data_IF_503679837298
#
_entry.id   IF_503679837298
#
_cell.length_a   1.000
_cell.length_b   1.000
_cell.length_c   1.000
_cell.angle_alpha   90.00
_cell.angle_beta   90.00
_cell.angle_gamma   90.00
#
_symmetry.space_group_name_H-M   'P 1'
#
loop_
_entity.id
_entity.type
_entity.pdbx_description
1 polymer ?
#
# COMPACT_ATOMS: atom_id res chain seq x y z
N UNK A 1 30.67 -57.30 -28.52
CA UNK A 1 31.91 -56.13 -28.31
C UNK A 1 31.13 -54.99 -28.29
N UNK A 2 31.05 -54.21 -27.70
CA UNK A 2 31.26 -52.41 -27.37
C UNK A 2 29.71 -51.81 -27.86
N UNK A 3 29.85 -50.69 -27.61
CA UNK A 3 28.47 -49.69 -27.42
C UNK A 3 28.82 -48.50 -28.27
N UNK A 4 27.16 -47.77 -28.29
CA UNK A 4 27.14 -46.33 -28.68
C UNK A 4 25.69 -46.24 -28.37
N UNK A 5 25.67 -45.12 -27.50
CA UNK A 5 25.97 -43.55 -27.31
C UNK A 5 24.73 -42.80 -27.61
N UNK A 6 23.90 -42.40 -26.27
CA UNK A 6 23.26 -41.44 -25.91
C UNK A 6 23.71 -39.60 -26.50
N UNK A 7 23.04 -39.81 -26.94
CA UNK A 7 23.84 -38.16 -27.43
C UNK A 7 21.78 -37.88 -29.22
N UNK A 8 21.13 -37.08 -28.67
CA UNK A 8 21.28 -35.30 -28.73
C UNK A 8 19.68 -34.98 -28.01
N UNK A 9 19.86 -34.03 -26.78
CA UNK A 9 18.98 -33.72 -26.67
C UNK A 9 19.50 -32.51 -25.93
N UNK A 10 20.50 -31.71 -26.64
CA UNK A 10 21.11 -30.63 -26.16
C UNK A 10 21.31 -29.04 -26.70
N UNK A 11 20.07 -29.17 -28.06
CA UNK A 11 19.57 -28.10 -28.64
C UNK A 11 18.75 -26.94 -28.12
N UNK A 12 18.02 -27.14 -27.40
CA UNK A 12 16.63 -26.81 -26.91
C UNK A 12 16.96 -26.30 -25.83
N UNK A 13 18.11 -26.27 -25.18
CA UNK A 13 18.68 -25.74 -23.41
C UNK A 13 19.46 -24.22 -24.07
N UNK A 14 19.95 -24.92 -24.71
CA UNK A 14 21.37 -23.59 -25.26
C UNK A 14 20.47 -22.69 -26.07
N UNK A 15 19.41 -22.79 -26.74
CA UNK A 15 18.54 -21.81 -27.49
C UNK A 15 18.04 -20.85 -26.46
N UNK A 16 17.50 -21.28 -24.87
CA UNK A 16 16.55 -20.73 -24.02
C UNK A 16 18.14 -19.71 -23.23
N UNK A 17 19.23 -20.49 -23.33
CA UNK A 17 20.02 -19.73 -22.26
C UNK A 17 20.71 -18.42 -23.48
N UNK A 18 20.52 -18.64 -24.78
CA UNK A 18 20.77 -17.46 -25.58
C UNK A 18 20.55 -16.62 -25.43
N UNK A 19 18.78 -16.76 -25.40
CA UNK A 19 17.57 -15.68 -24.94
C UNK A 19 17.85 -15.17 -23.72
N UNK A 20 18.07 -15.34 -22.69
CA UNK A 20 18.50 -15.53 -21.69
C UNK A 20 19.61 -13.82 -21.44
N UNK A 21 20.66 -14.39 -22.03
CA UNK A 21 21.55 -13.06 -22.10
C UNK A 21 21.85 -12.37 -23.14
N UNK A 22 21.22 -12.08 -23.66
CA UNK A 22 20.32 -10.93 -24.64
C UNK A 22 19.31 -10.20 -23.63
N UNK A 23 18.35 -10.78 -22.93
CA UNK A 23 17.97 -10.12 -21.85
C UNK A 23 18.52 -9.79 -20.74
N UNK A 24 19.39 -10.14 -20.27
CA UNK A 24 19.84 -9.54 -18.91
C UNK A 24 21.30 -9.01 -19.51
N UNK A 25 22.00 -8.83 -20.32
CA UNK A 25 23.20 -8.15 -21.19
C UNK A 25 22.78 -7.19 -21.16
N UNK A 26 21.71 -6.79 -21.55
CA UNK A 26 21.60 -5.26 -21.86
C UNK A 26 20.86 -4.47 -20.50
N UNK A 27 21.35 -4.91 -19.53
CA UNK A 27 21.17 -4.10 -18.03
C UNK A 27 22.63 -3.75 -17.65
N UNK A 28 23.99 -4.04 -18.36
CA UNK A 28 25.53 -3.67 -17.61
C UNK A 28 26.18 -3.01 -18.92
N UNK A 29 25.66 -1.82 -19.17
CA UNK A 29 26.49 -0.69 -19.67
C UNK A 29 26.50 0.66 -18.96
N UNK A 30 27.74 0.36 -18.30
CA UNK A 30 28.39 1.64 -17.69
C UNK A 30 29.89 1.27 -17.05
N UNK A 31 31.06 0.88 -17.56
CA UNK A 31 32.17 1.23 -17.12
C UNK A 31 33.14 1.65 -18.18
N UNK A 32 33.18 2.84 -18.72
CA UNK A 32 34.52 3.67 -19.31
C UNK A 32 34.14 5.42 -18.72
N UNK A 33 35.29 5.66 -18.57
CA UNK A 33 36.10 5.88 -18.52
C UNK A 33 37.50 7.13 -17.91
N UNK A 34 38.46 6.98 -17.52
CA UNK A 34 39.93 8.08 -17.17
C UNK A 34 39.66 9.05 -15.97
N UNK A 35 40.43 9.06 -14.67
CA UNK A 35 40.92 9.37 -14.08
C UNK A 35 41.03 10.82 -13.96
N UNK A 36 40.43 11.47 -12.61
CA UNK A 36 40.58 12.80 -11.68
C UNK A 36 41.12 12.45 -10.69
N UNK A 37 42.53 12.54 -10.22
CA UNK A 37 42.56 12.77 -8.63
C UNK A 37 42.55 13.99 -7.86
N UNK A 38 41.49 14.32 -7.19
CA UNK A 38 41.58 14.86 -6.02
C UNK A 38 40.34 14.55 -4.87
N UNK A 39 41.14 14.02 -3.51
CA UNK A 39 40.36 14.87 -2.57
C UNK A 39 38.74 14.57 -2.18
N UNK A 40 38.06 13.34 -2.32
CA UNK A 40 36.80 12.81 -1.80
C UNK A 40 37.01 13.02 -0.36
N UNK A 41 35.75 14.21 0.60
CA UNK A 41 35.57 13.73 1.94
C UNK A 41 34.72 12.58 2.12
N UNK A 42 34.93 12.00 2.98
CA UNK A 42 33.56 11.03 3.83
C UNK A 42 32.68 10.74 2.58
N UNK A 43 32.04 9.55 2.77
CA UNK A 43 30.78 9.63 1.97
C UNK A 43 29.64 10.13 2.53
N UNK A 44 29.23 10.75 1.96
CA UNK A 44 27.80 11.42 2.23
C UNK A 44 26.97 10.63 2.37
N UNK A 45 26.50 10.24 3.30
CA UNK A 45 25.05 9.26 3.72
C UNK A 45 24.05 10.06 2.57
N UNK A 46 23.82 8.83 1.43
CA UNK A 46 22.49 9.63 0.64
C UNK A 46 21.47 10.05 1.62
N UNK A 47 20.96 11.10 2.18
CA UNK A 47 20.03 11.15 2.75
C UNK A 47 19.05 10.61 2.06
N UNK A 48 18.56 9.33 2.55
CA UNK A 48 17.05 8.70 2.36
C UNK A 48 16.04 9.94 2.73
N UNK A 49 15.28 10.52 1.58
CA UNK A 49 14.45 11.03 1.54
C UNK A 49 13.44 10.89 2.57
N UNK A 50 13.30 10.96 3.55
CA UNK A 50 12.34 10.91 4.61
C UNK A 50 11.54 12.22 4.81
N UNK A 51 10.61 12.24 4.94
CA UNK A 51 9.37 13.55 5.03
C UNK A 51 10.04 13.82 6.58
N UNK A 52 9.71 15.34 6.55
CA UNK A 52 10.48 15.87 7.84
C UNK A 52 8.90 15.08 8.70
N UNK A 53 9.92 14.95 10.20
CA UNK A 53 9.22 14.43 11.38
C UNK A 53 8.29 15.71 11.87
N UNK A 54 6.64 15.21 12.65
CA UNK A 54 6.13 16.01 13.02
C UNK A 54 5.12 15.40 14.14
N UNK A 55 4.35 16.70 14.89
CA UNK A 55 3.54 15.98 15.65
C UNK A 55 2.14 16.40 15.60
N UNK A 56 2.04 17.45 15.10
CA UNK A 56 0.91 18.13 14.37
C UNK A 56 0.49 18.34 12.97
N UNK A 57 -0.47 19.01 12.62
CA UNK A 57 -0.88 18.73 10.91
C UNK A 57 -0.61 19.97 10.66
N UNK A 58 -0.10 21.19 12.03
CA UNK A 58 -0.15 22.20 11.59
C UNK A 58 1.69 22.83 11.35
N UNK A 59 3.08 21.26 11.86
CA UNK A 59 4.41 21.74 11.52
C UNK A 59 4.29 21.69 10.16
N UNK A 60 3.57 20.79 9.37
CA UNK A 60 3.57 20.31 7.63
C UNK A 60 3.28 21.61 7.01
N UNK A 61 2.28 22.77 7.61
CA UNK A 61 1.88 23.97 6.78
C UNK A 61 3.26 24.70 6.06
N UNK A 62 4.59 24.50 6.20
CA UNK A 62 5.91 25.04 5.25
C UNK A 62 5.84 24.49 3.88
N UNK A 63 4.77 23.24 3.79
CA UNK A 63 5.01 22.42 2.71
C UNK A 63 3.65 22.47 2.14
N UNK A 64 3.22 22.77 1.06
CA UNK A 64 2.02 22.40 0.49
C UNK A 64 1.56 20.88 0.20
N UNK A 65 -0.10 21.03 0.57
CA UNK A 65 -0.04 19.76 0.05
C UNK A 65 0.09 18.56 0.90
N UNK A 66 1.32 18.66 1.71
CA UNK A 66 1.92 18.01 2.92
C UNK A 66 0.19 17.51 4.34
N UNK A 67 0.70 16.45 4.82
CA UNK A 67 -0.02 16.16 6.29
C UNK A 67 0.80 15.61 7.17
N UNK A 68 0.66 15.89 8.18
CA UNK A 68 1.44 15.13 9.39
C UNK A 68 0.34 13.57 9.78
N UNK A 69 1.21 12.56 8.68
CA UNK A 69 0.74 11.00 8.70
C UNK A 69 1.56 9.94 9.20
N UNK A 70 1.44 8.72 9.59
CA UNK A 70 2.10 7.46 9.80
C UNK A 70 2.94 7.11 8.94
N UNK A 71 3.89 7.47 8.56
CA UNK A 71 5.08 6.73 7.60
C UNK A 71 5.01 5.27 7.63
N UNK A 72 4.65 4.81 6.67
CA UNK A 72 4.67 3.46 6.97
C UNK A 72 5.26 2.21 6.50
N UNK A 73 6.54 2.97 6.61
CA UNK A 73 8.23 2.26 6.48
C UNK A 73 8.57 2.00 7.86
N UNK A 74 8.45 3.51 8.87
CA UNK A 74 8.57 3.29 10.67
C UNK A 74 7.96 4.16 10.79
N UNK A 75 6.63 3.85 10.76
CA UNK A 75 5.53 4.07 11.37
C UNK A 75 5.52 5.25 12.64
N UNK A 76 6.66 6.19 12.23
CA UNK A 76 6.41 7.53 12.97
C UNK A 76 5.32 8.43 11.70
N UNK A 77 5.64 9.73 12.84
CA UNK A 77 4.31 10.64 12.21
C UNK A 77 5.99 11.64 11.35
N UNK A 78 5.49 11.66 9.87
CA UNK A 78 6.28 12.44 8.94
C UNK A 78 5.45 13.41 8.12
N UNK A 79 5.69 15.03 7.95
CA UNK A 79 5.17 15.85 6.84
C UNK A 79 4.66 15.03 4.91
N UNK A 80 3.93 13.88 5.03
CA UNK A 80 3.83 13.70 3.73
C UNK A 80 2.78 13.88 2.84
N UNK A 81 3.12 13.57 1.60
CA UNK A 81 2.35 13.92 0.65
C UNK A 81 1.17 12.78 0.19
N UNK A 82 -0.19 13.30 -0.60
CA UNK A 82 -1.39 12.44 -0.37
C UNK A 82 -1.13 11.04 -0.91
N UNK A 83 0.08 10.28 -1.22
CA UNK A 83 0.27 8.90 -1.44
C UNK A 83 1.08 8.09 -0.54
N UNK A 84 1.09 9.08 0.49
CA UNK A 84 2.43 8.72 2.04
C UNK A 84 4.03 8.60 1.15
N UNK A 85 4.21 9.28 0.39
CA UNK A 85 5.26 10.18 -0.07
C UNK A 85 5.99 10.96 0.19
N UNK A 86 7.49 10.89 0.28
CA UNK A 86 8.21 12.26 0.77
C UNK A 86 7.85 13.23 0.05
N UNK A 87 7.88 14.59 0.18
CA UNK A 87 8.05 15.83 -0.81
C UNK A 87 9.24 15.69 -1.40
N UNK A 88 8.97 15.57 -2.71
CA UNK A 88 9.91 15.89 -3.86
C UNK A 88 10.57 17.09 -4.08
N UNK A 89 11.74 17.79 -3.40
CA UNK A 89 12.16 19.06 -3.19
C UNK A 89 11.05 20.52 -2.83
N UNK A 90 10.73 19.65 -1.89
CA UNK A 90 9.45 20.77 -1.32
C UNK A 90 8.48 21.12 -1.90
N UNK A 91 7.75 20.16 -2.75
CA UNK A 91 6.92 20.27 -3.77
C UNK A 91 5.91 18.46 -3.48
N UNK A 92 4.87 18.44 -3.30
CA UNK A 92 4.19 17.76 -3.59
C UNK A 92 3.22 17.22 -4.64
N UNK A 93 3.00 16.08 -5.62
CA UNK A 93 2.55 16.00 -6.38
C UNK A 93 0.65 16.40 -6.44
N UNK A 94 -0.02 16.27 -7.25
CA UNK A 94 -1.42 16.82 -7.38
C UNK A 94 -2.18 15.40 -7.34
N UNK A 95 -2.35 14.26 -6.39
CA UNK A 95 -2.70 13.48 -5.77
C UNK A 95 -3.64 13.08 -5.33
N UNK A 96 -4.42 12.49 -5.02
CA UNK A 96 -5.81 12.01 -4.06
C UNK A 96 -5.22 11.54 -3.06
N UNK A 97 -5.67 11.82 -2.06
CA UNK A 97 -5.36 11.92 -0.33
C UNK A 97 -5.64 10.53 0.20
N UNK A 98 -4.99 9.76 0.99
CA UNK A 98 -5.08 8.69 1.37
C UNK A 98 -5.75 9.02 3.30
N UNK A 99 -6.20 7.80 3.63
CA UNK A 99 -6.56 7.80 5.16
C UNK A 99 -5.67 9.23 6.67
N UNK A 100 -6.41 9.93 6.82
CA UNK A 100 -5.60 10.88 7.70
C UNK A 100 -5.13 12.33 7.00
N UNK A 101 -5.20 12.14 5.97
CA UNK A 101 -4.85 13.32 5.11
C UNK A 101 -5.96 14.52 5.33
N UNK A 102 -4.90 16.09 5.69
CA UNK A 102 -6.02 16.77 5.04
C UNK A 102 -6.77 17.19 4.07
N UNK A 103 -7.85 17.23 4.18
CA UNK A 103 -8.79 17.59 2.69
C UNK A 103 -9.40 18.68 2.50
N UNK A 104 -9.95 18.96 2.00
CA UNK A 104 -10.80 20.37 1.81
C UNK A 104 -12.49 19.47 1.75
N UNK A 105 -12.48 19.25 0.40
CA UNK A 105 -13.64 18.37 -0.38
C UNK A 105 -13.36 16.89 0.05
N UNK A 106 -14.87 15.96 -0.04
CA UNK A 106 -14.66 14.88 -0.69
C UNK A 106 -14.08 14.38 -1.82
N UNK A 107 -13.95 14.81 -2.84
CA UNK A 107 -13.24 15.12 -4.03
C UNK A 107 -11.57 14.66 -4.31
N UNK A 108 -11.01 15.31 -2.86
CA UNK A 108 -9.78 15.40 -2.60
C UNK A 108 -9.31 13.84 -2.20
N UNK A 109 -10.09 13.12 -1.43
CA UNK A 109 -10.03 12.16 -1.05
C UNK A 109 -9.95 10.79 -1.85
N UNK A 110 -9.17 9.62 -1.58
CA UNK A 110 -9.41 8.17 -2.55
C UNK A 110 -10.80 7.82 -2.20
N UNK A 111 -11.48 6.63 -2.97
CA UNK A 111 -12.43 5.77 -2.91
C UNK A 111 -12.50 5.47 -1.50
N UNK A 112 -13.21 5.44 -1.08
CA UNK A 112 -14.31 4.60 -0.04
C UNK A 112 -13.73 5.89 1.06
N UNK A 113 -13.63 6.49 1.42
CA UNK A 113 -13.37 7.50 2.10
C UNK A 113 -14.06 8.99 1.99
N UNK A 114 -14.43 9.78 3.23
CA UNK A 114 -14.95 11.22 3.26
C UNK A 114 -14.14 11.98 3.83
N UNK A 115 -14.50 13.33 3.37
CA UNK A 115 -13.70 14.69 4.02
C UNK A 115 -14.53 15.07 4.94
N UNK A 116 -14.29 15.18 6.13
CA UNK A 116 -14.66 14.85 7.65
C UNK A 116 -14.08 15.20 8.89
N UNK A 117 -14.44 15.83 9.91
CA UNK A 117 -13.50 16.19 10.81
C UNK A 117 -13.54 15.14 12.07
N UNK A 118 -12.21 14.70 12.19
CA UNK A 118 -11.85 13.60 13.20
C UNK A 118 -12.78 13.86 14.42
N UNK A 119 -13.66 12.86 14.64
CA UNK A 119 -14.69 13.09 15.92
C UNK A 119 -14.54 11.98 17.10
N UNK A 120 -14.12 13.34 17.98
CA UNK A 120 -13.26 12.66 19.43
C UNK A 120 -14.15 11.48 20.35
N UNK A 121 -15.39 10.90 19.54
CA UNK A 121 -15.92 10.18 20.02
C UNK A 121 -15.73 9.03 19.81
N UNK A 122 -14.82 8.53 18.68
CA UNK A 122 -14.59 6.92 18.33
C UNK A 122 -13.13 6.83 19.45
N UNK A 123 -13.58 6.10 20.63
CA UNK A 123 -12.67 5.55 20.82
C UNK A 123 -11.89 4.05 20.52
N UNK A 124 -11.41 4.65 19.25
CA UNK A 124 -10.39 3.22 18.43
C UNK A 124 -9.10 3.49 18.37
N UNK A 125 -8.43 3.43 19.49
CA UNK A 125 -7.02 2.92 19.64
C UNK A 125 -6.13 4.27 18.89
N UNK A 126 -6.13 5.49 18.36
CA UNK A 126 -5.67 6.23 17.73
C UNK A 126 -5.87 7.76 17.99
N UNK A 127 -6.51 7.86 19.02
CA UNK A 127 -6.96 9.23 19.65
C UNK A 127 -5.77 9.47 20.04
N UNK A 128 -5.03 9.94 19.05
CA UNK A 128 -4.12 10.68 19.24
C UNK A 128 -3.25 11.96 18.26
N UNK A 129 -4.37 11.74 17.09
CA UNK A 129 -4.26 12.50 15.85
C UNK A 129 -4.65 14.20 16.19
N UNK A 130 -3.89 14.94 16.32
CA UNK A 130 -4.30 16.10 16.95
C UNK A 130 -4.80 16.90 16.02
N UNK A 131 -6.28 17.67 16.69
CA UNK A 131 -6.75 18.62 15.99
C UNK A 131 -8.18 18.66 15.38
N UNK A 132 -9.03 18.21 16.66
CA UNK A 132 -10.59 18.31 15.75
C UNK A 132 -11.13 19.72 15.26
N UNK A 133 -10.14 20.41 14.81
CA UNK A 133 -10.57 21.85 14.05
C UNK A 133 -9.98 21.69 12.46
N UNK A 134 -9.59 20.41 11.92
CA UNK A 134 -9.33 19.94 10.84
C UNK A 134 -9.58 18.96 9.82
N UNK A 135 -10.65 18.98 8.84
CA UNK A 135 -11.17 17.94 8.21
C UNK A 135 -10.00 17.11 7.78
N UNK A 136 -10.25 15.53 7.73
CA UNK A 136 -9.37 14.46 7.06
C UNK A 136 -9.94 14.11 6.56
N UNK A 137 -9.10 12.73 5.29
CA UNK A 137 -10.18 11.94 5.06
C UNK A 137 -9.77 10.47 5.89
N UNK A 138 -11.49 10.21 6.10
CA UNK A 138 -11.61 9.38 7.30
C UNK A 138 -12.95 8.18 6.27
N UNK A 139 -12.23 7.08 6.77
CA UNK A 139 -13.10 5.79 5.75
C UNK A 139 -14.48 6.14 5.93
N UNK A 140 -15.73 5.67 4.75
CA UNK A 140 -16.62 6.16 4.67
C UNK A 140 -17.63 4.92 5.27
N UNK A 141 -18.20 5.26 6.63
CA UNK A 141 -18.73 4.05 7.43
C UNK A 141 -20.19 4.05 7.71
N UNK A 142 -20.41 5.07 6.42
CA UNK A 142 -21.79 4.99 5.72
C UNK A 142 -22.21 4.04 5.24
N UNK A 143 -21.04 3.97 4.13
CA UNK A 143 -20.93 3.17 3.05
C UNK A 143 -20.44 1.43 3.40
N UNK A 144 -20.08 1.69 4.22
CA UNK A 144 -19.56 -0.12 4.91
C UNK A 144 -18.59 0.16 5.05
N UNK A 145 -17.76 1.00 4.78
CA UNK A 145 -15.64 1.22 5.22
C UNK A 145 -15.32 1.34 6.46
N UNK A 146 -14.49 0.49 6.57
CA UNK A 146 -13.96 0.72 8.32
C UNK A 146 -12.64 0.17 8.08
N UNK A 147 -12.03 1.36 8.79
CA UNK A 147 -10.41 1.36 8.61
C UNK A 147 -9.52 -0.04 9.20
N UNK A 148 -8.87 -0.36 8.46
CA UNK A 148 -8.13 -1.58 9.27
C UNK A 148 -6.83 -1.09 9.60
N UNK A 149 -6.81 -1.12 11.24
CA UNK A 149 -5.83 -0.29 12.18
C UNK A 149 -4.23 -1.27 11.94
N UNK A 150 -4.11 -2.20 11.32
CA UNK A 150 -3.30 -3.02 10.82
C UNK A 150 -2.18 -2.23 9.79
N UNK A 151 -2.55 -2.13 8.84
CA UNK A 151 -2.63 -1.73 7.33
C UNK A 151 -2.91 0.06 7.36
N UNK A 152 -3.46 0.67 8.35
CA UNK A 152 -3.75 2.14 7.92
C UNK A 152 -4.66 2.45 6.95
N UNK A 153 -5.28 1.67 5.95
CA UNK A 153 -5.65 1.39 5.27
C UNK A 153 -7.60 1.37 5.65
N UNK A 154 -8.67 1.66 4.81
CA UNK A 154 -10.06 1.63 4.75
C UNK A 154 -10.32 0.18 3.92
N UNK A 155 -10.93 -0.48 4.78
CA UNK A 155 -11.10 -1.73 4.66
C UNK A 155 -12.19 -1.96 3.30
N UNK A 156 -11.94 -2.28 2.09
CA UNK A 156 -12.65 -2.40 0.82
C UNK A 156 -14.58 -3.15 1.49
N UNK A 157 -15.47 -2.49 0.84
CA UNK A 157 -16.79 -2.44 1.62
C UNK A 157 -17.01 -3.73 0.68
N UNK A 158 -16.68 -5.23 1.66
CA UNK A 158 -16.93 -6.61 0.78
C UNK A 158 -17.54 -7.40 2.44
N UNK A 159 -17.90 -6.59 3.49
CA UNK A 159 -18.89 -7.77 4.16
C UNK A 159 -19.46 -8.51 3.98
N UNK A 160 -20.96 -7.10 3.67
CA UNK A 160 -21.98 -7.38 3.60
C UNK A 160 -22.20 -8.49 2.51
N UNK A 161 -21.38 -8.62 1.29
CA UNK A 161 -21.72 -9.62 -0.17
C UNK A 161 -21.36 -10.65 0.81
N UNK A 162 -20.47 -11.07 1.80
CA UNK A 162 -20.24 -12.44 2.33
C UNK A 162 -21.05 -12.96 3.29
N UNK A 163 -21.91 -11.93 4.11
CA UNK A 163 -23.04 -12.07 4.88
C UNK A 163 -24.12 -12.68 4.18
N UNK A 164 -24.65 -12.08 2.98
CA UNK A 164 -25.33 -12.58 2.23
C UNK A 164 -25.32 -13.29 1.38
N UNK A 165 -24.06 -13.72 0.91
CA UNK A 165 -23.76 -15.19 0.10
C UNK A 165 -24.00 -16.38 1.26
N UNK A 166 -23.90 -16.18 2.57
CA UNK A 166 -23.50 -17.37 3.40
C UNK A 166 -25.20 -17.34 4.02
N UNK A 167 -25.77 -16.46 4.38
CA UNK A 167 -26.93 -16.40 4.48
C UNK A 167 -27.79 -16.85 2.97
N UNK A 168 -27.58 -16.93 1.77
CA UNK A 168 -27.98 -17.78 0.96
C UNK A 168 -28.02 -18.91 1.12
N UNK A 169 -26.42 -19.40 1.09
CA UNK A 169 -26.21 -20.78 1.05
C UNK A 169 -26.77 -22.02 2.21
N UNK A 170 -26.68 -21.21 3.50
CA UNK A 170 -27.59 -21.32 4.58
C UNK A 170 -29.16 -21.83 4.33
N UNK A 171 -29.74 -21.44 3.48
CA UNK A 171 -31.06 -21.21 3.37
C UNK A 171 -31.36 -22.39 2.38
N UNK A 172 -30.50 -22.46 1.44
CA UNK A 172 -30.77 -23.42 0.76
C UNK A 172 -30.06 -25.04 0.70
N UNK A 173 -29.04 -24.70 1.95
CA UNK A 173 -28.69 -26.32 2.53
C UNK A 173 -29.09 -26.53 3.56
N UNK A 174 -30.01 -26.03 4.03
CA UNK A 174 -31.03 -25.88 5.51
C UNK A 174 -31.71 -27.25 5.38
N UNK A 175 -32.34 -27.24 4.25
CA UNK A 175 -33.55 -28.50 3.66
C UNK A 175 -33.41 -29.49 3.54
N UNK A 176 -31.88 -29.72 2.84
CA UNK A 176 -31.39 -31.22 2.25
C UNK A 176 -30.75 -31.55 3.91
N UNK A 177 -30.09 -31.02 4.63
CA UNK A 177 -29.87 -31.33 5.39
C UNK A 177 -30.61 -31.95 6.70
N UNK A 178 -31.81 -31.26 6.99
CA UNK A 178 -33.56 -31.38 7.31
C UNK A 178 -34.08 -33.12 6.72
N UNK A 179 -33.72 -33.38 5.93
CA UNK A 179 -34.41 -34.18 4.84
C UNK A 179 -33.29 -35.44 4.92
N UNK A 180 -32.21 -35.14 5.05
CA UNK A 180 -31.12 -36.39 5.18
C UNK A 180 -31.16 -36.89 6.43
N UNK A 181 -31.57 -35.93 7.90
CA UNK A 181 -31.48 -36.29 8.93
C UNK A 181 -33.40 -37.05 9.40
N UNK A 182 -33.70 -36.83 8.80
CA UNK A 182 -35.22 -37.39 8.69
C UNK A 182 -35.19 -38.51 8.18
N UNK A 183 -34.42 -39.05 6.97
CA UNK A 183 -34.21 -39.95 6.21
C UNK A 183 -33.47 -40.98 7.21
N UNK A 184 -33.02 -40.66 8.23
CA UNK A 184 -31.91 -41.72 8.59
C UNK A 184 -32.43 -42.36 9.84
N UNK A 185 -33.68 -41.92 10.08
CA UNK A 185 -34.99 -42.44 11.48
C UNK A 185 -36.49 -42.98 11.73
N UNK A 186 -36.06 -42.81 10.13
CA UNK A 186 -36.96 -44.19 9.37
C UNK A 186 -36.22 -45.15 8.67
#
# INVERSE_FOLDING_TARGET
MQPLKRFTQCGSLTMLFGIFIILFGVSSTALTTFGKTNNQPPPTHVPIVKGRECSAHDDCTAIDRTSCVKDPNDYKLRCLCGDDSPPSAGSCPDVLKGLRHKCNSNNDCEDGMVCQYENSNRTIGVAKFMSSKTKLCLCDNDNGYVEDILHDICSGANLQGLVSFLVSICSLLAPFLVSAHMRKHF
#
